data_IF_604227535068
#
_entry.id   IF_604227535068
#
_cell.length_a   1.000
_cell.length_b   1.000
_cell.length_c   1.000
_cell.angle_alpha   90.00
_cell.angle_beta   90.00
_cell.angle_gamma   90.00
#
_symmetry.space_group_name_H-M   'P 1'
#
loop_
_entity.id
_entity.type
_entity.pdbx_description
1 polymer ?
#
# COMPACT_ATOMS: atom_id res chain seq x y z
N UNK A 1 22.07 9.29 44.82
CA UNK A 1 21.57 9.86 44.09
C UNK A 1 20.55 9.86 43.79
N UNK A 2 19.42 10.52 43.98
CA UNK A 2 17.84 10.02 43.57
C UNK A 2 17.47 10.99 41.73
N UNK A 3 17.02 10.06 40.75
CA UNK A 3 17.35 10.66 39.91
C UNK A 3 15.85 10.66 39.24
N UNK A 4 15.27 11.41 38.67
CA UNK A 4 13.66 12.31 38.31
C UNK A 4 12.92 11.07 36.60
N UNK A 5 12.36 10.62 36.26
CA UNK A 5 12.11 10.11 34.91
C UNK A 5 12.40 10.79 33.80
N UNK A 6 12.22 12.26 33.99
CA UNK A 6 12.32 12.94 32.88
C UNK A 6 14.10 13.47 32.94
N UNK A 7 14.69 12.91 33.88
CA UNK A 7 16.18 13.40 33.73
C UNK A 7 16.88 12.16 33.17
N UNK A 8 16.17 11.13 33.39
CA UNK A 8 16.76 9.57 33.05
C UNK A 8 16.18 9.03 31.48
N UNK A 9 14.70 10.07 30.98
CA UNK A 9 14.75 10.08 29.80
C UNK A 9 15.49 10.91 28.70
N UNK A 10 15.83 11.98 29.08
CA UNK A 10 16.64 13.03 28.81
C UNK A 10 18.12 12.03 28.37
N UNK A 11 18.92 11.63 29.57
CA UNK A 11 19.96 10.47 29.28
C UNK A 11 20.03 9.49 28.18
N UNK A 12 18.64 8.89 28.42
CA UNK A 12 18.70 7.64 27.26
C UNK A 12 18.02 8.06 25.92
N UNK A 13 17.56 9.01 25.84
CA UNK A 13 17.24 9.53 24.25
C UNK A 13 15.36 9.25 24.23
N UNK A 14 15.19 8.96 24.91
CA UNK A 14 13.56 8.66 25.20
C UNK A 14 12.35 9.12 26.09
N UNK A 15 10.93 8.90 25.06
CA UNK A 15 10.28 9.55 25.96
C UNK A 15 9.65 9.19 27.52
N UNK A 16 9.44 10.31 27.96
CA UNK A 16 9.34 10.15 29.92
C UNK A 16 8.04 9.18 29.72
N UNK A 17 6.95 9.46 28.11
CA UNK A 17 5.79 8.52 28.48
C UNK A 17 5.98 7.00 28.62
N UNK A 18 7.13 6.65 27.50
CA UNK A 18 7.41 5.28 27.53
C UNK A 18 8.32 4.49 28.41
N UNK A 19 8.88 5.82 29.10
CA UNK A 19 9.82 5.16 30.46
C UNK A 19 8.44 5.27 31.70
N UNK A 20 7.56 5.97 31.95
CA UNK A 20 6.53 5.59 32.45
C UNK A 20 5.72 4.00 32.43
N UNK A 21 5.45 4.17 31.06
CA UNK A 21 4.86 2.32 30.96
C UNK A 21 5.48 1.43 31.25
N UNK A 22 6.90 1.86 30.57
CA UNK A 22 8.03 0.71 31.05
C UNK A 22 8.07 0.33 32.77
N UNK A 23 8.07 1.41 33.39
CA UNK A 23 8.35 1.30 34.67
C UNK A 23 6.80 0.02 35.57
N UNK A 24 5.37 0.93 35.17
CA UNK A 24 3.99 0.31 34.95
C UNK A 24 4.61 -1.08 34.96
N UNK A 25 5.10 -1.92 33.76
CA UNK A 25 5.14 -3.35 33.53
C UNK A 25 5.88 -4.13 34.50
N UNK A 26 6.71 -3.17 35.33
CA UNK A 26 7.88 -3.69 36.32
C UNK A 26 6.89 -3.28 38.08
N UNK A 27 5.69 -3.32 37.65
CA UNK A 27 4.88 -2.88 39.00
C UNK A 27 5.06 -1.95 39.61
N UNK A 28 6.04 -1.42 39.73
CA UNK A 28 6.33 0.21 40.48
C UNK A 28 5.27 1.39 39.76
N UNK A 29 4.46 1.67 40.23
CA UNK A 29 3.36 2.68 39.72
C UNK A 29 4.30 3.97 39.94
N UNK A 30 4.43 4.87 38.84
CA UNK A 30 5.21 6.11 39.61
C UNK A 30 4.40 7.26 38.81
N UNK A 31 3.88 8.28 39.41
CA UNK A 31 2.12 8.95 39.05
C UNK A 31 2.80 10.13 38.16
N UNK A 32 3.80 11.06 37.98
CA UNK A 32 4.42 11.40 36.98
C UNK A 32 5.70 11.62 36.38
N UNK A 33 6.15 12.42 35.51
CA UNK A 33 7.74 12.42 35.03
C UNK A 33 8.61 13.29 36.20
N UNK A 34 8.00 14.25 37.04
CA UNK A 34 9.09 14.60 38.26
C UNK A 34 8.74 13.52 39.45
N UNK A 35 7.92 12.38 39.20
CA UNK A 35 8.43 11.62 40.33
C UNK A 35 9.59 11.12 40.74
N UNK A 36 10.37 10.52 41.53
CA UNK A 36 11.87 9.89 41.52
C UNK A 36 11.38 8.17 41.73
N UNK A 37 12.67 7.86 40.91
CA UNK A 37 12.91 6.63 41.10
C UNK A 37 13.83 5.63 41.38
N UNK A 38 13.58 4.67 41.76
CA UNK A 38 14.46 3.92 42.94
C UNK A 38 15.54 3.46 42.46
N UNK A 39 16.92 3.46 43.09
CA UNK A 39 17.87 2.84 42.44
C UNK A 39 17.86 1.88 41.61
N UNK A 40 17.33 0.84 42.00
CA UNK A 40 17.46 -0.84 41.16
C UNK A 40 16.49 -0.81 39.71
N UNK A 41 15.85 0.15 39.99
CA UNK A 41 14.88 -0.02 38.85
C UNK A 41 15.46 1.01 37.31
N UNK A 42 16.57 2.05 38.30
CA UNK A 42 16.91 2.97 36.77
C UNK A 42 17.93 2.15 36.50
N UNK A 43 18.52 1.15 37.32
CA UNK A 43 19.71 0.06 36.59
C UNK A 43 19.18 -0.74 35.26
N UNK A 44 17.87 -1.24 35.78
CA UNK A 44 16.81 -1.89 34.88
C UNK A 44 17.04 -1.50 33.52
N UNK A 45 16.31 -0.17 33.90
CA UNK A 45 15.66 0.72 32.66
C UNK A 45 16.58 1.07 32.31
N UNK A 46 17.92 1.73 32.84
CA UNK A 46 19.33 1.45 31.75
C UNK A 46 19.66 0.60 30.87
N UNK A 47 19.83 -0.94 31.20
CA UNK A 47 20.07 -2.01 30.73
C UNK A 47 19.10 -2.20 29.25
N UNK A 48 17.83 -2.03 29.86
CA UNK A 48 16.66 -2.33 28.54
C UNK A 48 16.78 -1.83 27.70
N UNK A 49 16.97 -0.17 27.72
CA UNK A 49 17.14 0.84 26.62
C UNK A 49 18.36 1.07 26.15
N UNK A 50 19.51 1.02 26.88
CA UNK A 50 20.74 0.74 26.91
C UNK A 50 21.38 -0.43 25.50
N UNK A 51 20.42 -1.32 25.80
CA UNK A 51 21.07 -2.57 24.55
C UNK A 51 20.41 -2.02 22.81
N UNK A 52 19.37 -0.81 23.42
CA UNK A 52 18.52 -0.27 21.70
C UNK A 52 19.34 0.68 21.01
N UNK A 53 21.01 1.08 21.83
CA UNK A 53 21.86 1.79 21.30
C UNK A 53 22.92 1.73 20.46
N UNK A 54 22.26 0.33 19.25
CA UNK A 54 23.16 0.73 18.03
C UNK A 54 22.56 2.17 17.42
N UNK A 55 23.31 3.08 17.23
CA UNK A 55 22.68 4.55 16.75
C UNK A 55 22.53 4.15 14.87
N UNK A 56 20.97 3.88 14.61
CA UNK A 56 20.54 4.18 13.22
C UNK A 56 20.82 5.59 13.03
N UNK A 57 22.09 5.86 12.27
CA UNK A 57 22.11 7.34 11.62
C UNK A 57 20.94 7.79 11.00
N UNK A 58 20.36 9.28 11.43
CA UNK A 58 19.87 10.03 10.36
C UNK A 58 19.60 10.21 9.06
N UNK A 59 20.93 9.38 8.50
CA UNK A 59 20.92 9.64 6.95
C UNK A 59 20.25 8.62 6.15
N UNK A 60 20.24 7.68 6.73
CA UNK A 60 19.05 6.23 6.03
C UNK A 60 17.60 6.64 6.03
N UNK A 61 17.11 7.82 6.59
CA UNK A 61 15.90 8.38 6.20
C UNK A 61 15.74 9.76 5.54
N UNK A 62 15.65 9.20 4.23
CA UNK A 62 15.61 10.35 3.30
C UNK A 62 15.11 11.41 3.49
N UNK A 63 15.50 13.02 3.47
CA UNK A 63 15.05 13.92 3.43
C UNK A 63 13.59 14.18 3.42
N UNK A 64 13.04 13.97 4.90
CA UNK A 64 11.85 14.32 5.46
C UNK A 64 11.56 14.58 6.87
N UNK A 65 12.98 15.14 7.44
CA UNK A 65 13.25 15.82 8.41
C UNK A 65 13.64 17.18 8.46
N UNK A 66 12.78 18.38 7.84
CA UNK A 66 13.46 19.94 7.72
C UNK A 66 11.86 20.27 8.90
N UNK A 67 11.72 19.69 9.86
CA UNK A 67 10.43 20.87 10.82
C UNK A 67 11.63 22.02 11.91
N UNK A 68 11.80 22.52 10.86
CA UNK A 68 11.96 23.66 11.56
C UNK A 68 11.65 25.17 9.66
N UNK A 69 10.45 25.04 10.40
CA UNK A 69 10.08 26.13 9.34
C UNK A 69 8.62 26.68 9.88
N UNK A 70 8.74 27.53 10.69
CA UNK A 70 7.42 28.14 11.16
C UNK A 70 6.26 27.88 11.49
N UNK A 71 5.70 27.59 13.07
CA UNK A 71 4.38 27.87 12.17
C UNK A 71 3.97 29.64 12.33
N UNK A 72 3.09 29.61 11.22
CA UNK A 72 1.83 30.84 10.36
C UNK A 72 1.08 29.47 9.88
N UNK A 73 -0.05 30.19 10.17
CA UNK A 73 -1.19 29.08 10.03
C UNK A 73 -1.47 29.20 8.91
N UNK A 74 -2.99 28.29 8.66
CA UNK A 74 -3.93 28.38 7.97
C UNK A 74 -4.50 27.12 8.67
N UNK A 75 -6.56 26.94 8.48
CA UNK A 75 -6.85 26.19 8.85
C UNK A 75 -7.28 24.76 8.21
N UNK A 76 -6.43 24.22 8.49
CA UNK A 76 -6.53 22.46 7.98
C UNK A 76 -6.65 21.63 9.22
N UNK A 77 -7.77 21.24 9.65
CA UNK A 77 -8.10 20.25 10.99
C UNK A 77 -6.70 19.26 11.16
N UNK A 78 -6.52 19.21 11.77
CA UNK A 78 -5.46 18.04 12.43
C UNK A 78 -5.28 16.66 11.98
N UNK A 79 -4.70 16.26 12.34
CA UNK A 79 -4.11 14.89 11.68
C UNK A 79 -4.85 13.84 10.71
N UNK A 80 -6.57 14.02 11.94
CA UNK A 80 -7.44 12.81 11.19
C UNK A 80 -7.98 13.46 9.93
N UNK A 81 -7.76 14.87 9.51
CA UNK A 81 -8.21 15.50 8.38
C UNK A 81 -7.10 15.38 7.17
N UNK A 82 -5.97 15.58 7.79
CA UNK A 82 -4.80 15.66 6.94
C UNK A 82 -4.66 13.97 6.72
N UNK A 83 -4.94 12.91 7.62
CA UNK A 83 -4.72 11.63 7.04
C UNK A 83 -6.28 11.40 6.24
N UNK A 84 -6.94 11.96 6.20
CA UNK A 84 -8.60 11.70 5.42
C UNK A 84 -8.46 12.30 4.33
N UNK A 85 -7.48 13.23 3.56
CA UNK A 85 -6.99 14.26 2.93
C UNK A 85 -5.89 13.16 2.17
N UNK A 86 -5.25 12.93 2.68
CA UNK A 86 -4.02 11.64 2.40
C UNK A 86 -4.86 10.56 1.51
N UNK A 87 -5.59 9.67 2.41
CA UNK A 87 -6.46 8.90 1.62
C UNK A 87 -7.28 9.56 0.41
N UNK A 88 -8.06 10.16 0.50
CA UNK A 88 -8.85 10.67 -1.09
C UNK A 88 -7.38 11.34 -1.78
N UNK A 89 -6.94 11.97 -1.66
CA UNK A 89 -5.49 12.14 -2.61
C UNK A 89 -5.07 11.02 -2.93
N UNK A 90 -4.94 9.75 -2.77
CA UNK A 90 -4.11 8.56 -2.86
C UNK A 90 -5.47 7.80 -3.63
N UNK A 91 -6.57 8.26 -3.29
CA UNK A 91 -7.87 7.26 -4.87
C UNK A 91 -7.67 7.86 -5.75
N UNK A 92 -7.39 7.13 -7.15
CA UNK A 92 -7.47 7.54 -8.20
C UNK A 92 -8.28 8.38 -8.64
N UNK A 93 -8.29 9.51 -9.21
CA UNK A 93 -9.04 10.85 -9.56
C UNK A 93 -8.95 10.18 -11.35
N UNK A 94 -10.77 9.71 -11.13
CA UNK A 94 -11.71 9.16 -12.03
C UNK A 94 -11.32 9.30 -13.15
N UNK A 95 -10.44 8.44 -13.59
CA UNK A 95 -10.31 7.71 -15.25
C UNK A 95 -11.92 7.15 -15.57
N UNK A 96 -11.57 6.78 -16.80
CA UNK A 96 -13.22 6.48 -16.91
C UNK A 96 -13.01 4.79 -16.92
N UNK A 97 -13.03 4.58 -15.33
CA UNK A 97 -13.02 3.29 -15.02
C UNK A 97 -14.56 2.46 -15.72
N UNK A 98 -14.69 1.76 -16.62
CA UNK A 98 -15.52 1.46 -16.96
C UNK A 98 -15.57 0.20 -16.18
N UNK A 99 -16.90 -0.34 -15.57
CA UNK A 99 -16.56 -1.10 -14.54
C UNK A 99 -16.27 -2.89 -15.57
N UNK A 100 -15.48 -3.77 -14.84
CA UNK A 100 -15.35 -4.98 -15.10
C UNK A 100 -16.49 -5.73 -15.21
N UNK A 101 -16.34 -7.08 -15.97
CA UNK A 101 -17.15 -8.20 -16.43
C UNK A 101 -17.68 -8.73 -14.77
N UNK A 102 -16.61 -8.92 -14.06
CA UNK A 102 -16.99 -9.35 -12.62
C UNK A 102 -17.61 -8.69 -11.99
N UNK A 103 -16.56 -6.59 -12.11
CA UNK A 103 -17.13 -6.05 -10.99
C UNK A 103 -18.50 -5.73 -11.19
N UNK A 104 -19.25 -5.54 -12.55
CA UNK A 104 -20.68 -5.94 -13.71
C UNK A 104 -21.38 -6.84 -12.34
N UNK A 105 -21.35 -8.24 -12.64
CA UNK A 105 -21.57 -9.34 -11.63
C UNK A 105 -21.67 -8.52 -10.15
N UNK A 106 -20.59 -8.48 -9.64
CA UNK A 106 -20.89 -8.06 -8.18
C UNK A 106 -21.58 -6.78 -8.01
N UNK A 107 -21.34 -6.10 -8.83
CA UNK A 107 -22.32 -4.85 -8.75
C UNK A 107 -24.33 -5.52 -8.33
N UNK A 108 -24.23 -6.30 -9.62
CA UNK A 108 -25.53 -6.76 -9.76
C UNK A 108 -26.41 -7.90 -8.67
N UNK A 109 -25.33 -8.44 -7.91
CA UNK A 109 -25.59 -9.99 -7.53
C UNK A 109 -25.23 -9.59 -5.58
N UNK A 110 -23.94 -8.98 -5.78
CA UNK A 110 -23.82 -8.86 -4.13
C UNK A 110 -23.68 -7.39 -3.50
N UNK A 111 -23.95 -5.94 -4.53
CA UNK A 111 -24.13 -4.91 -3.75
C UNK A 111 -25.69 -4.46 -3.53
N UNK A 112 -26.76 -4.80 -5.19
CA UNK A 112 -27.95 -3.98 -5.42
C UNK A 112 -28.77 -5.11 -6.19
N UNK A 113 -28.95 -6.65 -6.07
CA UNK A 113 -29.87 -7.64 -6.36
C UNK A 113 -31.10 -6.80 -7.41
N UNK A 114 -31.54 -5.60 -6.83
CA UNK A 114 -33.20 -5.32 -6.84
C UNK A 114 -32.79 -4.00 -8.20
N UNK A 115 -32.06 -3.58 -8.45
CA UNK A 115 -31.47 -2.47 -9.36
C UNK A 115 -31.00 -2.96 -10.83
N UNK A 116 -32.29 -2.62 -12.02
CA UNK A 116 -32.69 -3.17 -13.21
C UNK A 116 -31.79 -2.15 -14.03
N UNK A 117 -31.09 -1.06 -13.56
CA UNK A 117 -30.43 -0.13 -14.51
C UNK A 117 -29.31 0.10 -13.94
N UNK A 118 -28.17 0.01 -14.79
CA UNK A 118 -26.60 0.81 -14.52
C UNK A 118 -26.87 2.42 -14.00
N UNK A 119 -27.50 3.01 -13.06
CA UNK A 119 -27.34 4.14 -12.57
C UNK A 119 -26.15 4.27 -12.16
N UNK A 120 -25.70 5.37 -12.10
CA UNK A 120 -24.29 5.63 -11.41
C UNK A 120 -24.30 5.24 -9.80
N UNK A 121 -23.21 4.00 -9.51
CA UNK A 121 -22.72 3.61 -8.53
C UNK A 121 -22.65 4.66 -7.50
N UNK A 122 -22.75 4.96 -5.94
CA UNK A 122 -22.41 5.85 -5.39
C UNK A 122 -20.86 5.50 -4.90
N UNK A 123 -19.82 6.46 -4.57
CA UNK A 123 -18.49 6.12 -4.90
C UNK A 123 -17.99 5.09 -3.47
N UNK A 124 -18.88 5.21 -2.57
CA UNK A 124 -19.14 3.28 -1.54
C UNK A 124 -19.94 2.27 -2.02
N UNK A 125 -20.33 2.32 -2.97
CA UNK A 125 -20.65 1.16 -3.59
C UNK A 125 -19.49 0.77 -4.75
N UNK A 126 -18.90 1.73 -5.01
CA UNK A 126 -17.79 1.16 -6.22
C UNK A 126 -16.98 0.59 -5.37
N UNK A 127 -16.51 1.56 -4.41
CA UNK A 127 -15.06 1.28 -3.34
C UNK A 127 -15.80 -0.41 -2.61
N UNK A 128 -16.84 -0.69 -2.79
CA UNK A 128 -17.39 -2.12 -1.75
C UNK A 128 -17.50 -2.91 -2.95
N UNK A 129 -17.82 -2.85 -4.54
CA UNK A 129 -17.13 -3.48 -5.20
C UNK A 129 -16.35 -4.17 -5.62
N UNK A 130 -15.58 -2.85 -6.06
CA UNK A 130 -13.50 -3.09 -5.94
C UNK A 130 -12.71 -3.82 -4.85
N UNK A 131 -12.84 -3.86 -3.54
CA UNK A 131 -12.88 -4.49 -2.57
C UNK A 131 -13.06 -5.64 -2.56
N UNK A 132 -14.16 -6.59 -2.90
CA UNK A 132 -15.01 -8.16 -3.74
C UNK A 132 -14.44 -8.36 -4.88
N UNK A 133 -14.24 -7.31 -5.89
CA UNK A 133 -13.35 -7.77 -7.01
C UNK A 133 -11.70 -8.53 -6.64
N UNK A 134 -11.32 -7.46 -5.62
CA UNK A 134 -9.86 -7.56 -5.00
C UNK A 134 -9.81 -8.79 -4.23
N UNK A 135 -10.43 -9.20 -3.73
CA UNK A 135 -10.47 -10.45 -2.67
C UNK A 135 -10.91 -11.77 -3.78
N UNK A 136 -11.88 -11.94 -4.68
CA UNK A 136 -11.63 -12.51 -5.62
C UNK A 136 -10.61 -12.81 -6.46
N UNK A 137 -9.91 -11.94 -6.58
CA UNK A 137 -8.72 -12.23 -7.53
C UNK A 137 -7.87 -12.93 -6.74
N UNK A 138 -7.58 -12.43 -5.72
CA UNK A 138 -6.80 -13.16 -4.61
C UNK A 138 -6.82 -14.47 -4.15
N UNK A 139 -8.01 -14.84 -4.44
CA UNK A 139 -8.49 -16.44 -4.46
C UNK A 139 -7.39 -16.89 -6.01
N UNK A 140 -7.82 -16.65 -6.73
CA UNK A 140 -7.18 -17.48 -7.91
C UNK A 140 -5.71 -16.78 -8.65
N UNK A 141 -5.33 -15.84 -7.85
CA UNK A 141 -3.71 -15.31 -8.48
C UNK A 141 -2.79 -15.55 -7.27
N UNK A 142 -2.08 -16.28 -7.37
CA UNK A 142 -1.22 -17.05 -6.47
C UNK A 142 -0.07 -15.70 -6.23
N UNK A 143 0.30 -14.52 -7.03
CA UNK A 143 1.29 -13.47 -6.79
C UNK A 143 0.74 -12.24 -7.75
N UNK A 144 -0.33 -12.04 -6.13
CA UNK A 144 -0.97 -10.81 -6.32
C UNK A 144 -0.36 -9.78 -6.72
N UNK A 145 0.52 -9.70 -5.97
CA UNK A 145 1.77 -7.98 -5.69
C UNK A 145 2.17 -7.62 -7.45
N UNK A 146 2.46 -8.53 -8.18
CA UNK A 146 2.77 -8.44 -9.45
C UNK A 146 1.80 -7.81 -9.85
N UNK A 147 0.38 -8.50 -9.86
CA UNK A 147 -0.59 -8.38 -10.62
C UNK A 147 -1.06 -7.00 -10.30
N UNK A 148 -0.85 -6.78 -9.07
CA UNK A 148 -1.31 -5.46 -8.66
C UNK A 148 -0.53 -3.89 -9.36
N UNK A 149 1.10 -4.57 -9.51
CA UNK A 149 1.77 -3.65 -10.28
C UNK A 149 1.36 -3.06 -11.83
N UNK A 150 1.50 -4.49 -12.21
CA UNK A 150 0.61 -4.11 -13.57
C UNK A 150 -0.20 -3.46 -14.24
N UNK A 151 -1.10 -3.82 -13.07
CA UNK A 151 -2.48 -3.43 -13.09
C UNK A 151 -2.40 -1.99 -12.40
N UNK A 152 -1.38 -1.73 -11.87
CA UNK A 152 -1.97 -0.24 -10.78
C UNK A 152 -2.99 -0.65 -9.88
N UNK A 153 -3.29 -2.01 -9.39
CA UNK A 153 -4.29 -2.08 -8.83
C UNK A 153 -6.08 -2.14 -9.44
N UNK A 154 -6.19 -1.50 -10.82
CA UNK A 154 -7.24 -1.35 -11.14
C UNK A 154 -7.51 -2.85 -12.12
N UNK A 155 -8.55 -3.31 -12.75
CA UNK A 155 -8.99 -4.31 -13.57
C UNK A 155 -8.57 -5.51 -13.30
N UNK A 156 -8.79 -6.12 -11.75
CA UNK A 156 -8.75 -6.85 -11.50
C UNK A 156 -9.32 -8.44 -12.13
N UNK A 157 -10.37 -8.24 -12.85
CA UNK A 157 -10.91 -8.92 -13.55
C UNK A 157 -10.08 -9.51 -14.48
N UNK A 158 -9.39 -8.39 -15.55
CA UNK A 158 -8.63 -8.82 -16.57
C UNK A 158 -6.85 -9.91 -16.01
N UNK A 159 -6.58 -9.07 -14.53
CA UNK A 159 -5.33 -10.04 -14.56
C UNK A 159 -5.55 -11.56 -13.90
N UNK A 160 -7.06 -11.62 -13.16
CA UNK A 160 -7.46 -13.25 -13.26
C UNK A 160 -7.54 -13.53 -14.59
N UNK A 161 -8.00 -13.32 -15.71
CA UNK A 161 -8.48 -13.12 -17.16
C UNK A 161 -6.49 -14.48 -17.89
N UNK A 162 -6.01 -13.14 -17.52
CA UNK A 162 -4.48 -13.53 -18.55
C UNK A 162 -3.58 -14.75 -17.18
N UNK A 163 -4.33 -14.92 -16.33
CA UNK A 163 -3.15 -15.84 -15.45
C UNK A 163 -4.36 -17.34 -15.83
N UNK A 164 -5.49 -17.13 -16.14
CA UNK A 164 -6.13 -18.43 -16.81
C UNK A 164 -5.64 -18.71 -18.23
N UNK A 165 -5.22 -17.87 -18.81
CA UNK A 165 -4.92 -17.90 -19.92
C UNK A 165 -2.93 -18.82 -20.13
N UNK A 166 -2.48 -19.01 -18.71
CA UNK A 166 -1.37 -18.98 -18.56
C UNK A 166 -0.11 -18.14 -18.70
N UNK A 167 -0.68 -16.89 -18.48
CA UNK A 167 0.37 -15.77 -18.53
C UNK A 167 0.64 -15.20 -17.60
N UNK A 168 2.36 -14.87 -17.21
CA UNK A 168 2.44 -13.99 -15.85
C UNK A 168 2.59 -12.45 -15.94
N UNK A 169 2.39 -12.13 -14.60
CA UNK A 169 2.40 -10.46 -14.79
C UNK A 169 3.53 -9.76 -15.78
N UNK A 170 4.53 -10.35 -15.25
CA UNK A 170 5.91 -9.92 -16.32
C UNK A 170 5.23 -9.96 -17.59
N UNK A 171 4.82 -10.52 -18.12
CA UNK A 171 4.74 -11.08 -19.94
C UNK A 171 3.57 -9.59 -20.02
N UNK A 172 2.79 -9.31 -19.22
CA UNK A 172 1.78 -8.65 -19.86
C UNK A 172 2.46 -6.99 -19.95
N UNK A 173 3.13 -6.83 -18.47
CA UNK A 173 3.66 -5.30 -18.88
C UNK A 173 4.87 -5.08 -19.91
N UNK A 174 5.39 -6.36 -20.93
CA UNK A 174 5.70 -5.96 -21.68
C UNK A 174 5.04 -5.10 -22.64
N UNK A 175 5.71 -3.95 -23.60
CA UNK A 175 5.24 -3.03 -24.81
C UNK A 175 5.59 -4.02 -25.69
N UNK A 176 4.94 -4.92 -26.41
CA UNK A 176 5.05 -5.66 -27.51
C UNK A 176 3.85 -5.10 -28.88
N UNK A 177 4.62 -4.80 -29.52
CA UNK A 177 4.13 -4.47 -31.65
C UNK A 177 3.93 -5.67 -31.80
N UNK A 178 3.34 -6.61 -32.46
CA UNK A 178 3.35 -7.60 -33.36
C UNK A 178 4.14 -8.36 -32.85
N UNK A 179 4.09 -9.13 -31.70
CA UNK A 179 4.93 -10.36 -30.96
C UNK A 179 6.38 -9.75 -31.40
N UNK A 180 7.03 -8.47 -31.00
CA UNK A 180 8.06 -8.10 -30.42
C UNK A 180 8.27 -6.39 -30.11
N UNK A 181 9.22 -6.50 -29.02
CA UNK A 181 9.69 -5.21 -28.30
C UNK A 181 9.19 -4.08 -28.86
N UNK A 182 8.33 -3.18 -28.41
CA UNK A 182 8.34 -1.96 -29.13
C UNK A 182 7.83 -0.81 -28.61
N UNK A 183 9.04 -0.26 -27.51
CA UNK A 183 8.92 0.83 -26.67
C UNK A 183 7.78 1.83 -26.87
N UNK A 184 7.62 2.44 -28.55
CA UNK A 184 6.67 3.16 -28.54
C UNK A 184 5.18 2.75 -28.11
N UNK A 185 5.16 1.35 -27.54
CA UNK A 185 3.79 1.12 -27.15
C UNK A 185 3.12 1.30 -25.94
N UNK A 186 2.31 1.58 -25.35
CA UNK A 186 1.95 0.80 -23.89
C UNK A 186 2.05 -0.68 -23.86
N UNK A 187 1.88 -0.70 -22.59
CA UNK A 187 2.22 -2.41 -22.14
C UNK A 187 1.04 -3.05 -22.97
N UNK A 188 0.68 -4.20 -22.50
CA UNK A 188 -0.11 -5.27 -23.36
C UNK A 188 -1.37 -5.10 -22.20
N UNK A 189 -1.15 -4.79 -21.43
CA UNK A 189 -2.31 -4.95 -20.20
C UNK A 189 -3.30 -3.60 -20.24
N UNK A 190 -2.12 -2.38 -20.01
CA UNK A 190 -3.09 -1.14 -20.45
C UNK A 190 -3.52 -0.91 -21.68
N UNK A 191 -3.25 -2.13 -23.18
CA UNK A 191 -3.71 -1.76 -23.93
C UNK A 191 -5.02 -2.65 -24.43
N UNK A 192 -5.35 -3.53 -23.60
CA UNK A 192 -6.14 -4.35 -23.26
C UNK A 192 -7.42 -3.64 -22.40
N UNK A 193 -6.98 -2.81 -21.71
CA UNK A 193 -7.81 -2.26 -19.88
C UNK A 193 -8.57 -1.41 -21.02
N UNK A 194 -7.91 -0.29 -21.93
CA UNK A 194 -8.05 0.60 -22.80
C UNK A 194 -8.96 0.34 -23.86
N UNK A 195 -8.83 -0.61 -23.97
CA UNK A 195 -9.83 -1.62 -25.58
C UNK A 195 -9.08 -1.20 -26.71
N UNK A 196 -7.91 -0.68 -26.83
CA UNK A 196 -6.86 -0.62 -27.99
C UNK A 196 -6.73 -2.23 -28.53
N UNK A 197 -6.30 -2.57 -28.02
CA UNK A 197 -6.05 -4.32 -28.15
C UNK A 197 -7.34 -5.58 -27.78
N UNK A 198 -7.74 -6.14 -27.95
CA UNK A 198 -8.30 -7.20 -28.46
C UNK A 198 -7.43 -8.00 -26.71
N UNK A 199 -8.25 -9.15 -26.35
CA UNK A 199 -8.13 -10.09 -25.30
C UNK A 199 -7.12 -11.18 -26.00
N UNK A 200 -7.64 -11.59 -27.13
CA UNK A 200 -6.95 -12.86 -27.87
C UNK A 200 -6.05 -12.22 -27.90
N UNK A 201 -5.64 -10.96 -29.07
CA UNK A 201 -4.75 -10.98 -29.94
C UNK A 201 -3.63 -10.41 -29.12
N UNK A 202 -3.71 -10.00 -27.66
CA UNK A 202 -2.82 -9.66 -26.14
C UNK A 202 -2.28 -11.34 -26.49
N UNK A 203 -3.05 -12.00 -25.55
CA UNK A 203 -2.66 -13.27 -25.46
C UNK A 203 -1.24 -14.03 -26.92
N UNK A 204 -2.26 -13.96 -28.03
CA UNK A 204 -1.61 -14.31 -29.12
C UNK A 204 -0.26 -13.29 -29.35
N UNK A 205 0.17 -12.35 -28.94
CA UNK A 205 1.43 -11.56 -29.01
C UNK A 205 2.50 -11.85 -27.98
N UNK A 206 1.73 -12.40 -27.42
CA UNK A 206 2.55 -12.91 -25.83
C UNK A 206 2.69 -14.46 -25.89
N UNK A 207 2.30 -15.23 -26.57
CA UNK A 207 2.84 -16.53 -27.20
C UNK A 207 3.58 -16.17 -28.26
N UNK A 208 3.85 -15.84 -29.37
CA UNK A 208 4.55 -15.17 -30.36
C UNK A 208 5.82 -14.51 -30.04
N UNK A 209 5.87 -13.77 -29.24
CA UNK A 209 7.31 -13.05 -28.63
C UNK A 209 7.90 -14.67 -27.52
N UNK A 210 6.91 -15.42 -26.83
CA UNK A 210 7.24 -16.51 -26.38
C UNK A 210 8.49 -17.42 -27.05
N UNK A 211 7.38 -17.57 -28.28
CA UNK A 211 8.07 -18.34 -28.80
C UNK A 211 9.48 -17.55 -30.01
N UNK A 212 9.49 -16.71 -29.79
CA UNK A 212 10.92 -15.94 -31.03
C UNK A 212 12.04 -15.79 -29.45
N UNK A 213 11.59 -15.67 -28.24
CA UNK A 213 12.49 -15.89 -27.47
C UNK A 213 13.16 -17.12 -27.43
N UNK A 214 12.19 -18.15 -27.60
CA UNK A 214 13.20 -19.33 -27.56
C UNK A 214 14.13 -19.70 -28.55
N UNK A 215 13.66 -19.37 -29.76
CA UNK A 215 14.39 -19.26 -30.99
C UNK A 215 15.79 -18.86 -31.34
N UNK A 216 15.80 -17.56 -30.11
CA UNK A 216 16.45 -16.83 -30.21
C UNK A 216 17.77 -17.19 -29.15
N UNK A 217 17.29 -17.80 -28.25
CA UNK A 217 17.87 -18.40 -26.80
C UNK A 217 18.59 -19.64 -27.75
N UNK A 218 18.75 -19.99 -28.57
CA UNK A 218 19.21 -21.43 -29.18
C UNK A 218 20.70 -21.41 -29.92
#
# INVERSE_FOLDING_TARGET
>A
MQIRVHDLAKELGVTSKELLLKCSNYGEFVKSASSTLPPRLVIKLREDFGERLNPVSAEDFGASADIRRAATGDGDGGFATAYERARRASRPANTSNKPGAIENAIFRYAIDPRRNKLGSYTPEERDRAERLAKMWAATWLSDLTDWIRVSGGEHSDLAVRFSQEGLVASEVELRLGFGRIDPTQDTIFNRVARGTMGFKDAVRQVQDFRRSERSTGS
#
